data_IF_015731809853
#
_entry.id   IF_015731809853
#
_cell.length_a   1.000
_cell.length_b   1.000
_cell.length_c   1.000
_cell.angle_alpha   90.00
_cell.angle_beta   90.00
_cell.angle_gamma   90.00
#
_symmetry.space_group_name_H-M   'P 1'
#
loop_
_entity.id
_entity.type
_entity.pdbx_description
1 polymer ?
#
# COMPACT_ATOMS: atom_id res chain seq x y z
N UNK A 1 -31.26 15.27 22.66
CA UNK A 1 -30.86 15.70 21.28
C UNK A 1 -29.37 15.57 21.15
N UNK A 2 -28.43 16.48 22.37
CA UNK A 2 -27.10 16.22 22.22
C UNK A 2 -26.36 15.00 22.54
N UNK A 3 -26.69 14.00 22.81
CA UNK A 3 -26.58 12.59 23.08
C UNK A 3 -26.69 12.02 22.16
N UNK A 4 -27.89 12.18 20.86
CA UNK A 4 -27.98 11.90 20.04
C UNK A 4 -26.85 12.18 18.95
N UNK A 5 -26.55 13.64 19.13
CA UNK A 5 -25.18 13.88 17.79
C UNK A 5 -24.06 13.34 18.03
N UNK A 6 -24.01 12.94 19.65
CA UNK A 6 -22.39 12.35 20.30
C UNK A 6 -22.36 11.50 19.68
N UNK A 7 -23.63 10.42 19.63
CA UNK A 7 -23.60 9.02 19.17
C UNK A 7 -23.21 8.81 17.98
N UNK A 8 -24.10 9.66 17.33
CA UNK A 8 -23.71 9.52 15.31
C UNK A 8 -22.48 10.33 15.22
N UNK A 9 -21.35 10.96 15.64
CA UNK A 9 -20.55 11.37 15.83
C UNK A 9 -19.77 10.69 16.04
N UNK A 10 -19.44 9.65 17.32
CA UNK A 10 -18.92 8.90 17.89
C UNK A 10 -18.71 7.21 16.92
N UNK A 11 -19.89 6.97 15.94
CA UNK A 11 -20.17 6.00 14.88
C UNK A 11 -19.20 6.20 13.72
N UNK A 12 -19.17 7.40 13.25
CA UNK A 12 -18.60 8.33 11.91
C UNK A 12 -17.27 8.20 12.20
N UNK A 13 -16.56 8.73 13.47
CA UNK A 13 -14.90 8.67 13.54
C UNK A 13 -15.26 7.08 13.56
N UNK A 14 -15.83 6.27 14.55
CA UNK A 14 -15.19 4.79 14.04
C UNK A 14 -15.26 3.97 12.57
N UNK A 15 -16.62 4.64 11.95
CA UNK A 15 -16.37 4.23 10.62
C UNK A 15 -14.74 4.38 9.91
N UNK A 16 -14.87 5.79 9.81
CA UNK A 16 -13.76 6.31 9.55
C UNK A 16 -12.16 5.41 9.76
N UNK A 17 -12.11 5.45 11.42
CA UNK A 17 -10.61 4.37 11.70
C UNK A 17 -10.72 3.10 10.54
N UNK A 18 -11.77 2.58 11.50
CA UNK A 18 -12.15 1.23 10.33
C UNK A 18 -11.86 1.60 8.65
N UNK A 19 -12.21 2.13 8.34
CA UNK A 19 -11.99 2.45 7.27
C UNK A 19 -10.35 2.62 6.60
N UNK A 20 -9.85 3.52 7.26
CA UNK A 20 -7.90 3.80 7.22
C UNK A 20 -7.56 2.37 7.62
N UNK A 21 -7.92 1.73 8.46
CA UNK A 21 -6.80 0.30 9.06
C UNK A 21 -7.89 -0.49 7.47
N UNK A 22 -8.25 -0.57 7.21
CA UNK A 22 -8.17 -1.43 5.71
C UNK A 22 -8.47 -0.97 4.44
N UNK A 23 -7.78 0.41 4.40
CA UNK A 23 -7.89 0.91 3.12
C UNK A 23 -6.39 1.31 3.15
N UNK A 24 -5.43 1.39 1.86
CA UNK A 24 -4.15 2.09 1.35
C UNK A 24 -4.66 2.96 0.42
N UNK A 25 -4.02 4.01 0.67
CA UNK A 25 -3.93 5.15 -0.04
C UNK A 25 -2.63 4.96 -1.40
N UNK A 26 -2.74 5.45 -2.73
CA UNK A 26 -1.85 5.47 -3.76
C UNK A 26 -2.09 7.22 -3.50
N UNK A 27 -0.38 7.66 -3.66
CA UNK A 27 -0.36 8.73 -4.14
C UNK A 27 0.59 8.82 -5.72
N UNK A 28 0.45 9.73 -6.09
CA UNK A 28 1.06 9.63 -7.58
C UNK A 28 2.13 11.73 -7.51
N UNK A 29 3.44 11.00 -7.64
CA UNK A 29 4.35 11.82 -7.66
C UNK A 29 4.99 12.40 -8.95
N UNK A 30 5.11 13.36 -9.44
CA UNK A 30 6.08 13.54 -10.95
C UNK A 30 7.19 13.90 -10.37
N UNK A 31 8.23 13.75 -11.05
CA UNK A 31 9.36 14.07 -10.71
C UNK A 31 10.16 14.10 -11.83
N UNK A 32 10.27 15.44 -12.14
CA UNK A 32 11.43 15.59 -13.76
C UNK A 32 12.50 16.09 -13.49
N UNK A 33 13.27 15.25 -14.09
CA UNK A 33 15.31 15.60 -13.99
C UNK A 33 15.82 15.28 -15.71
N UNK A 34 16.31 16.47 -15.68
CA UNK A 34 17.55 16.20 -17.21
C UNK A 34 18.34 15.05 -17.60
N UNK A 35 18.41 14.49 -16.70
CA UNK A 35 19.14 12.86 -16.40
C UNK A 35 18.32 11.98 -17.31
N UNK A 36 17.14 12.07 -16.86
CA UNK A 36 16.57 10.87 -17.53
C UNK A 36 15.84 11.29 -19.08
N UNK A 37 16.09 12.48 -19.69
CA UNK A 37 16.00 12.57 -21.03
C UNK A 37 16.23 11.57 -21.91
N UNK A 38 17.39 10.60 -21.71
CA UNK A 38 17.93 9.84 -22.59
C UNK A 38 17.03 8.44 -22.19
N UNK A 39 16.14 8.35 -21.65
CA UNK A 39 15.77 7.50 -21.18
C UNK A 39 14.28 7.11 -22.75
N UNK A 40 13.88 8.38 -23.11
CA UNK A 40 13.04 8.79 -24.10
C UNK A 40 11.69 8.21 -23.79
N UNK A 41 11.15 7.84 -22.34
CA UNK A 41 9.91 7.26 -22.11
C UNK A 41 10.00 7.65 -20.49
N UNK A 42 8.70 8.28 -19.97
CA UNK A 42 8.17 8.17 -18.69
C UNK A 42 9.05 7.21 -18.10
N UNK A 43 8.98 6.78 -16.85
CA UNK A 43 9.20 5.81 -15.94
C UNK A 43 8.39 5.61 -14.57
N UNK A 44 7.61 4.50 -14.27
CA UNK A 44 6.89 4.73 -13.63
C UNK A 44 7.59 3.81 -12.39
N UNK A 45 8.01 4.43 -11.36
CA UNK A 45 8.64 3.60 -9.81
C UNK A 45 7.71 3.71 -8.53
N UNK A 46 7.68 2.40 -8.62
CA UNK A 46 6.25 2.04 -7.28
C UNK A 46 7.18 1.85 -6.09
N UNK A 47 6.69 3.11 -4.98
CA UNK A 47 7.46 2.98 -3.81
C UNK A 47 6.34 2.38 -2.84
N UNK A 48 6.63 1.29 -2.10
CA UNK A 48 5.73 1.01 -1.25
C UNK A 48 6.59 0.58 0.26
N UNK A 49 5.78 0.94 1.18
CA UNK A 49 6.63 1.15 2.47
C UNK A 49 4.81 0.69 3.84
N UNK A 50 5.49 0.43 4.80
CA UNK A 50 4.65 0.77 6.15
C UNK A 50 3.42 -0.48 5.82
N UNK A 51 3.38 -1.88 5.48
CA UNK A 51 2.78 -2.63 4.98
C UNK A 51 2.00 -2.94 6.63
N UNK A 52 2.89 -3.44 7.62
CA UNK A 52 3.01 -3.72 9.09
C UNK A 52 2.22 -4.56 9.14
N UNK A 53 1.94 -5.92 7.92
CA UNK A 53 1.46 -7.05 8.32
C UNK A 53 -0.05 -7.06 7.80
N UNK A 54 -0.32 -5.66 7.29
CA UNK A 54 -1.46 -5.58 7.07
C UNK A 54 -1.97 -6.81 5.26
N UNK A 55 -3.13 -7.22 5.27
CA UNK A 55 -3.91 -7.76 3.84
C UNK A 55 -4.92 -7.18 3.25
N UNK A 56 -4.77 -6.66 2.17
CA UNK A 56 -5.42 -5.80 2.38
C UNK A 56 -6.49 -6.99 0.66
N UNK A 57 -7.21 -6.95 1.25
CA UNK A 57 -8.37 -8.23 0.67
C UNK A 57 -7.81 -9.57 0.67
N UNK A 58 -8.13 -10.63 -0.24
CA UNK A 58 -7.71 -11.74 -0.01
C UNK A 58 -6.38 -12.03 -0.31
N UNK A 59 -5.37 -12.32 0.66
CA UNK A 59 -3.94 -12.73 -0.44
C UNK A 59 -2.95 -11.42 -0.89
N UNK A 60 -3.73 -10.19 -0.01
CA UNK A 60 -3.52 -9.25 -0.46
C UNK A 60 -4.07 -8.76 -2.22
N UNK A 61 -4.93 -9.37 -2.52
CA UNK A 61 -5.05 -9.14 -3.96
C UNK A 61 -5.43 -8.14 -4.42
N UNK A 62 -6.43 -6.95 -3.60
CA UNK A 62 -6.80 -5.32 -3.50
C UNK A 62 -5.05 -4.82 -4.09
N UNK A 63 -4.25 -4.85 -3.44
CA UNK A 63 -3.04 -4.16 -3.12
C UNK A 63 -2.19 -4.66 -4.66
N UNK A 64 -2.02 -5.86 -4.58
CA UNK A 64 -1.32 -6.35 -6.05
C UNK A 64 -2.09 -6.01 -7.34
N UNK A 65 -3.71 -6.08 -7.44
CA UNK A 65 -4.70 -5.14 -8.49
C UNK A 65 -3.95 -3.71 -8.84
N UNK A 66 -3.83 -2.92 -7.78
CA UNK A 66 -3.46 -1.90 -7.98
C UNK A 66 -1.89 -1.44 -8.37
N UNK A 67 -1.10 -2.47 -7.93
CA UNK A 67 0.39 -2.67 -8.38
C UNK A 67 0.71 -2.78 -9.82
N UNK A 68 -0.22 -3.90 -9.94
CA UNK A 68 -0.21 -4.25 -11.77
C UNK A 68 -1.01 -3.07 -12.38
N UNK A 69 -2.21 -2.29 -12.04
CA UNK A 69 -2.55 -1.66 -12.70
C UNK A 69 -2.12 -0.26 -13.19
N UNK A 70 -0.83 0.37 -11.89
CA UNK A 70 0.01 1.00 -11.94
C UNK A 70 0.89 1.06 -12.77
N UNK A 71 1.37 -0.26 -13.61
CA UNK A 71 2.33 -0.91 -14.92
C UNK A 71 4.13 -0.01 -14.34
N UNK A 72 4.40 -0.07 -13.04
CA UNK A 72 5.64 -0.05 -12.43
C UNK A 72 6.91 -0.88 -13.39
N UNK A 73 7.49 0.03 -13.61
CA UNK A 73 8.48 -0.54 -14.06
C UNK A 73 9.38 -0.79 -13.52
N UNK A 74 9.57 -0.49 -11.83
CA UNK A 74 10.61 -0.51 -10.81
C UNK A 74 9.76 -0.75 -9.31
N UNK A 75 9.72 -1.82 -8.50
CA UNK A 75 9.30 -1.52 -7.27
C UNK A 75 10.49 -1.43 -6.46
N UNK A 76 10.18 -0.33 -5.59
CA UNK A 76 10.92 -0.19 -4.02
C UNK A 76 10.43 -0.56 -3.08
N UNK A 77 11.31 -1.22 -1.82
CA UNK A 77 10.54 -1.68 -1.15
C UNK A 77 11.17 -0.52 0.63
N UNK A 78 10.75 0.59 0.79
CA UNK A 78 11.14 1.63 1.57
C UNK A 78 11.34 0.46 3.04
N UNK A 79 10.45 -0.29 3.25
CA UNK A 79 10.90 -0.73 4.50
C UNK A 79 9.34 -1.00 5.45
N UNK A 80 9.40 -1.46 6.42
CA UNK A 80 8.08 -1.17 7.79
C UNK A 80 7.31 -3.05 6.74
N UNK A 81 7.59 -3.61 6.44
CA UNK A 81 6.63 -4.26 5.53
C UNK A 81 5.66 -5.36 6.92
N UNK A 82 6.27 -5.95 8.03
CA UNK A 82 6.40 -6.74 8.98
C UNK A 82 6.58 -5.47 10.56
N UNK A 83 5.58 -5.99 11.22
CA UNK A 83 5.51 -6.21 12.83
C UNK A 83 6.16 -7.19 13.32
N UNK A 84 6.99 -6.64 14.26
CA UNK A 84 7.94 -7.65 15.05
C UNK A 84 6.88 -7.84 16.74
N UNK A 85 5.81 -8.71 16.33
CA UNK A 85 4.86 -8.89 17.58
C UNK A 85 4.87 -9.94 17.71
N UNK A 86 4.78 -10.76 19.16
CA UNK A 86 4.88 -11.96 19.41
C UNK A 86 3.24 -12.45 18.90
N UNK A 87 3.17 -13.54 17.98
CA UNK A 87 1.69 -14.33 17.51
C UNK A 87 1.79 -13.65 16.24
N UNK A 88 2.05 -13.00 15.75
CA UNK A 88 2.25 -12.37 14.24
C UNK A 88 3.00 -13.41 13.51
N UNK A 89 2.33 -13.96 11.99
CA UNK A 89 3.49 -14.86 11.16
C UNK A 89 3.76 -13.73 10.06
N UNK A 90 4.99 -14.05 9.39
CA UNK A 90 5.23 -13.04 8.73
C UNK A 90 5.08 -13.08 7.18
N UNK A 91 4.71 -14.58 7.13
CA UNK A 91 3.73 -15.44 5.84
C UNK A 91 2.90 -14.45 4.80
N UNK A 92 2.10 -13.98 5.43
CA UNK A 92 1.51 -13.16 4.20
C UNK A 92 2.34 -11.82 3.61
N UNK A 93 3.13 -11.37 4.06
CA UNK A 93 3.98 -10.38 3.57
C UNK A 93 5.29 -10.69 2.98
N UNK A 94 5.90 -12.27 2.99
CA UNK A 94 6.80 -12.74 2.74
C UNK A 94 5.81 -13.15 1.02
N UNK A 95 5.17 -13.95 1.24
CA UNK A 95 4.72 -14.41 0.09
C UNK A 95 4.25 -13.41 -1.05
N UNK A 96 3.31 -12.40 -0.27
CA UNK A 96 3.26 -10.94 -1.25
C UNK A 96 4.54 -10.68 -1.92
N UNK A 97 5.40 -10.47 -1.03
CA UNK A 97 6.92 -9.81 -1.82
C UNK A 97 7.48 -10.42 -2.28
N UNK A 98 7.41 -12.01 -2.53
CA UNK A 98 8.21 -12.79 -3.51
C UNK A 98 7.23 -12.99 -4.79
N UNK A 99 5.87 -12.46 -4.85
CA UNK A 99 5.10 -12.02 -5.98
C UNK A 99 5.56 -11.01 -6.95
N UNK A 100 6.09 -10.06 -6.39
CA UNK A 100 6.74 -8.65 -7.03
C UNK A 100 7.96 -9.25 -8.48
N UNK A 101 8.79 -10.04 -7.99
CA UNK A 101 9.28 -10.38 -9.83
C UNK A 101 8.67 -10.44 -10.71
N UNK A 102 7.73 -10.98 -10.20
CA UNK A 102 6.33 -11.78 -11.87
C UNK A 102 5.76 -10.38 -12.51
N UNK A 103 6.13 -9.41 -11.39
CA UNK A 103 5.25 -8.03 -12.58
C UNK A 103 6.44 -7.34 -12.93
N UNK A 104 7.40 -6.93 -12.21
CA UNK A 104 8.65 -6.37 -12.66
C UNK A 104 9.87 -6.19 -11.61
N UNK A 105 10.85 -5.78 -11.65
CA UNK A 105 12.38 -5.71 -11.28
C UNK A 105 11.93 -5.36 -9.68
N UNK A 106 12.55 -5.03 -8.29
CA UNK A 106 11.95 -5.32 -7.45
C UNK A 106 13.25 -4.69 -6.77
#
# INVERSE_FOLDING_TARGET
MWIVILFVLAILVFLEVIRELHCFQVTEYVVESDKLTQVGRELCVLFLSDLHNHVYGKENEKLRKAIVEAHPDLILIGGDMLVGKNGKTWTPALEFVKSFPKICPV
#
